data_IF_671902533967
#
_entry.id   IF_671902533967
#
_cell.length_a   1.000
_cell.length_b   1.000
_cell.length_c   1.000
_cell.angle_alpha   90.00
_cell.angle_beta   90.00
_cell.angle_gamma   90.00
#
_symmetry.space_group_name_H-M   'P 1'
#
loop_
_entity.id
_entity.type
_entity.pdbx_description
1 polymer ?
#
# COMPACT_ATOMS: atom_id res chain seq x y z
N UNK A 1 15.64 14.25 -13.29
CA UNK A 1 15.55 14.23 -11.58
C UNK A 1 15.79 13.43 -11.09
N UNK A 2 16.55 12.60 -10.88
CA UNK A 2 16.27 11.39 -10.10
C UNK A 2 15.61 11.66 -8.90
N UNK A 3 14.35 11.43 -8.58
CA UNK A 3 13.73 11.62 -7.37
C UNK A 3 13.63 10.33 -6.53
N UNK A 4 15.31 10.31 -5.65
CA UNK A 4 15.56 9.15 -4.51
C UNK A 4 14.36 9.02 -4.16
N UNK A 5 13.63 7.89 -3.97
CA UNK A 5 12.86 7.64 -3.21
C UNK A 5 12.86 8.34 -1.75
N UNK A 6 12.07 8.48 -0.21
CA UNK A 6 12.67 8.69 0.54
C UNK A 6 12.44 7.60 1.13
N UNK A 7 13.80 7.21 2.04
CA UNK A 7 14.10 6.11 2.73
C UNK A 7 12.94 5.83 3.75
N UNK A 8 12.71 4.67 3.90
CA UNK A 8 11.58 4.47 4.44
C UNK A 8 12.46 4.00 6.20
N UNK A 9 11.20 4.85 7.16
CA UNK A 9 12.00 4.75 8.74
C UNK A 9 11.24 3.29 9.23
N UNK A 10 11.48 3.33 10.17
CA UNK A 10 10.84 2.16 11.61
C UNK A 10 9.48 2.92 11.92
N UNK A 11 9.24 4.16 11.68
CA UNK A 11 8.15 4.86 12.14
C UNK A 11 6.89 4.69 10.84
N UNK A 12 7.32 5.12 9.63
CA UNK A 12 7.14 4.39 8.96
C UNK A 12 6.13 3.15 8.84
N UNK A 13 6.92 1.91 9.01
CA UNK A 13 6.53 0.39 9.28
C UNK A 13 5.26 0.83 10.36
N UNK A 14 5.88 1.44 11.63
CA UNK A 14 5.20 0.93 12.52
C UNK A 14 3.80 1.51 12.66
N UNK A 15 3.26 2.83 12.03
CA UNK A 15 2.38 3.77 11.46
C UNK A 15 1.32 3.00 10.98
N UNK A 16 2.11 2.06 9.94
CA UNK A 16 1.38 1.34 8.69
C UNK A 16 0.63 -0.35 9.89
N UNK A 17 1.37 -0.63 10.22
CA UNK A 17 1.14 -1.91 11.68
C UNK A 17 0.23 -1.23 12.56
N UNK A 18 0.27 -0.12 12.58
CA UNK A 18 -1.14 0.67 13.75
C UNK A 18 -2.11 0.36 13.02
N UNK A 19 -2.19 1.08 11.74
CA UNK A 19 -3.49 0.89 10.44
C UNK A 19 -4.06 -0.17 10.33
N UNK A 20 -3.04 -1.05 10.05
CA UNK A 20 -3.41 -2.94 9.96
C UNK A 20 -4.42 -3.41 11.55
N UNK A 21 -3.72 -3.03 12.75
CA UNK A 21 -4.09 -3.44 13.73
C UNK A 21 -5.40 -2.64 13.97
N UNK A 22 -5.88 -1.33 13.94
CA UNK A 22 -7.07 -0.15 13.60
C UNK A 22 -8.27 -1.42 13.09
N UNK A 23 -7.65 -1.53 11.49
CA UNK A 23 -8.55 -1.85 10.77
C UNK A 23 -9.32 -3.80 10.66
N UNK A 24 -8.56 -4.51 11.44
CA UNK A 24 -8.80 -5.90 12.02
C UNK A 24 -9.52 -5.73 13.62
N UNK A 25 -9.10 -5.03 14.24
CA UNK A 25 -9.36 -5.00 15.55
C UNK A 25 -11.09 -3.56 15.76
N UNK A 26 -11.54 -3.40 14.63
CA UNK A 26 -12.63 -2.53 14.14
C UNK A 26 -13.74 -3.41 14.18
N UNK A 27 -14.95 -2.97 14.69
CA UNK A 27 -16.34 -3.34 14.30
C UNK A 27 -16.92 -3.28 12.87
N UNK A 28 -16.77 -1.49 12.40
CA UNK A 28 -16.90 -0.80 11.80
C UNK A 28 -16.26 -1.78 10.24
N UNK A 29 -16.99 -1.84 9.11
CA UNK A 29 -16.68 -2.58 7.83
C UNK A 29 -16.23 -0.74 7.39
N UNK A 30 -15.06 -1.05 6.96
CA UNK A 30 -14.43 0.13 6.08
C UNK A 30 -14.94 0.28 4.73
N UNK A 31 -15.27 1.73 4.65
CA UNK A 31 -15.64 2.63 3.56
C UNK A 31 -14.65 1.98 2.58
N UNK A 32 -15.19 2.24 0.39
CA UNK A 32 -14.80 1.80 -0.24
C UNK A 32 -13.34 2.64 -0.71
N UNK A 33 -13.25 3.96 0.06
CA UNK A 33 -12.44 5.07 0.10
C UNK A 33 -10.85 4.65 1.15
N UNK A 34 -12.09 4.24 2.51
CA UNK A 34 -10.84 3.78 3.40
C UNK A 34 -9.80 2.76 2.71
N UNK A 35 -10.60 1.83 1.91
CA UNK A 35 -10.06 0.84 1.33
C UNK A 35 -8.64 0.70 0.26
N UNK A 36 -8.87 1.87 -0.50
CA UNK A 36 -8.43 2.23 -1.46
C UNK A 36 -7.09 2.74 -1.08
N UNK A 37 -7.32 3.95 -0.16
CA UNK A 37 -6.56 4.60 0.35
C UNK A 37 -5.66 3.66 1.79
N UNK A 38 -5.98 2.67 1.86
CA UNK A 38 -5.04 1.27 2.64
C UNK A 38 -4.34 0.72 1.61
N UNK A 39 -4.86 0.43 0.46
CA UNK A 39 -4.22 -0.34 -0.26
C UNK A 39 -3.03 0.87 -1.45
N UNK A 40 -3.17 1.97 -1.29
CA UNK A 40 -2.33 3.08 -1.85
C UNK A 40 -1.17 3.31 -0.86
N UNK A 41 -1.50 3.27 0.53
CA UNK A 41 -0.21 3.45 1.57
C UNK A 41 1.01 2.60 1.69
N UNK A 42 0.20 1.06 1.26
CA UNK A 42 0.49 0.10 1.41
C UNK A 42 1.50 -0.74 0.39
N UNK A 43 0.64 -0.20 -1.18
CA UNK A 43 1.53 0.13 -2.58
C UNK A 43 2.77 0.98 -2.37
N UNK A 44 2.68 2.03 -1.72
CA UNK A 44 3.46 3.15 -1.58
C UNK A 44 4.94 3.33 -0.75
N UNK A 45 4.72 2.37 0.56
CA UNK A 45 5.53 1.56 1.35
C UNK A 45 6.56 0.87 1.13
N UNK A 46 5.28 -0.26 0.37
CA UNK A 46 6.48 -1.70 -0.79
C UNK A 46 7.71 -0.93 -1.65
N UNK A 47 6.81 -0.11 -2.42
CA UNK A 47 7.39 0.53 -3.73
C UNK A 47 9.05 1.58 -2.86
N UNK A 48 8.96 1.98 -2.00
CA UNK A 48 9.50 2.47 -0.88
C UNK A 48 11.04 1.39 -0.69
N UNK A 49 10.25 0.40 -0.05
CA UNK A 49 11.20 -0.56 0.87
C UNK A 49 11.88 -1.07 -0.92
N UNK A 50 11.55 -1.89 -2.00
CA UNK A 50 12.28 -2.26 -2.92
C UNK A 50 12.61 -1.28 -3.39
N UNK A 51 12.64 0.60 -3.87
CA UNK A 51 13.75 0.70 -4.01
C UNK A 51 15.30 0.68 -3.47
N UNK A 52 14.95 0.55 -2.35
CA UNK A 52 16.44 0.29 -1.11
C UNK A 52 17.19 -1.12 -1.48
N UNK A 53 16.14 -1.91 -1.55
CA UNK A 53 16.81 -3.40 -1.82
C UNK A 53 17.31 -4.36 -2.92
N UNK A 54 17.48 -4.83 -2.74
CA UNK A 54 18.64 -5.90 -3.95
C UNK A 54 17.62 -7.31 -3.95
N UNK A 55 16.84 -7.05 -2.92
CA UNK A 55 16.26 -8.30 -2.61
C UNK A 55 15.16 -9.23 -4.09
N UNK A 56 14.39 -9.88 -4.45
CA UNK A 56 14.21 -10.03 -5.23
C UNK A 56 12.50 -10.41 -4.84
N UNK A 57 12.68 -10.77 -3.44
CA UNK A 57 11.29 -11.08 -2.92
C UNK A 57 10.63 -9.67 -2.42
N UNK A 58 11.59 -8.99 -2.16
CA UNK A 58 11.06 -7.39 -1.89
C UNK A 58 10.88 -6.93 -3.33
N UNK A 59 11.00 -7.41 -4.03
CA UNK A 59 10.53 -6.35 -5.62
C UNK A 59 8.84 -6.92 -6.16
N UNK A 60 8.90 -8.43 -5.49
CA UNK A 60 8.05 -9.34 -5.78
C UNK A 60 6.77 -8.21 -4.92
N UNK A 61 7.16 -8.78 -3.69
CA UNK A 61 6.18 -7.94 -2.74
C UNK A 61 5.50 -6.37 -3.14
N UNK A 62 6.13 -5.69 -3.45
CA UNK A 62 5.86 -4.40 -4.25
C UNK A 62 5.19 -4.51 -5.24
N UNK A 63 5.15 -5.44 -6.21
CA UNK A 63 4.64 -5.55 -7.38
C UNK A 63 2.86 -6.58 -6.64
N UNK A 64 3.01 -7.39 -6.04
CA UNK A 64 1.66 -7.42 -4.97
C UNK A 64 1.19 -7.06 -4.68
N UNK A 65 1.74 -5.89 -3.98
CA UNK A 65 0.78 -4.59 -3.80
C UNK A 65 0.33 -3.68 -4.24
N UNK A 66 0.92 -3.11 -5.31
CA UNK A 66 0.59 -2.83 -6.81
C UNK A 66 -0.74 -3.41 -6.99
N UNK A 67 -0.76 -4.30 -7.37
CA UNK A 67 -1.59 -5.44 -7.74
C UNK A 67 -3.43 -4.99 -7.23
N UNK A 68 -2.76 -5.51 -5.68
CA UNK A 68 -3.95 -5.46 -4.90
C UNK A 68 -4.51 -4.37 -4.88
N UNK A 69 -3.73 -2.82 -4.99
CA UNK A 69 -4.26 -1.49 -5.47
C UNK A 69 -5.34 -1.51 -6.61
N UNK A 70 -4.96 -2.10 -7.48
CA UNK A 70 -5.39 -2.08 -8.91
C UNK A 70 -7.30 -2.84 -8.93
N UNK A 71 -6.86 -3.99 -8.12
CA UNK A 71 -7.95 -4.78 -7.93
C UNK A 71 -9.12 -4.21 -6.59
N UNK A 72 -8.44 -3.47 -6.04
CA UNK A 72 -9.26 -2.74 -4.73
C UNK A 72 -10.20 -1.52 -5.69
N UNK A 73 -9.45 -1.01 -7.20
CA UNK A 73 -9.56 -0.19 -7.21
C UNK A 73 -11.22 -0.03 -8.76
N UNK A 74 -10.70 -1.12 -8.85
CA UNK A 74 -11.28 -2.12 -10.02
C UNK A 74 -12.48 -2.52 -9.21
N UNK A 75 -12.64 -3.03 -8.08
CA UNK A 75 -13.85 -3.14 -6.92
C UNK A 75 -14.99 -2.60 -7.05
N UNK A 76 -13.98 -1.65 -6.31
CA UNK A 76 -14.73 -0.15 -6.54
C UNK A 76 -15.56 0.64 -7.44
N UNK A 77 -15.25 0.76 -8.20
CA UNK A 77 -14.99 1.71 -9.57
C UNK A 77 -14.67 2.75 -9.67
N UNK A 78 -13.49 2.72 -8.57
CA UNK A 78 -12.25 3.91 -8.74
C UNK A 78 -11.54 4.29 -10.23
N UNK A 79 -11.46 2.98 -11.04
CA UNK A 79 -11.02 2.99 -12.13
C UNK A 79 -12.04 3.25 -13.41
N UNK A 80 -11.80 4.30 -13.82
CA UNK A 80 -12.86 5.30 -14.58
C UNK A 80 -13.35 3.92 -15.81
N UNK A 81 -14.78 4.54 -16.23
CA UNK A 81 -15.59 3.68 -16.52
C UNK A 81 -15.51 3.21 -17.89
N UNK A 82 -16.15 1.93 -18.61
CA UNK A 82 -16.21 1.92 -20.07
C UNK A 82 -17.71 2.82 -20.44
#
# INVERSE_FOLDING_TARGET
>A
MSEQPERVTARDVEDFLSEVLGRFGGTAPATPAEDVAFFERKAELMGRIAAESDDPETHAAATNARAQLEETRAFYGFGGGL
#
